data_IF_769008535085
#
_entry.id   IF_769008535085
#
_cell.length_a   1.000
_cell.length_b   1.000
_cell.length_c   1.000
_cell.angle_alpha   90.00
_cell.angle_beta   90.00
_cell.angle_gamma   90.00
#
_symmetry.space_group_name_H-M   'P 1'
#
loop_
_entity.id
_entity.type
_entity.pdbx_description
1 polymer ?
#
# COMPACT_ATOMS: atom_id res chain seq x y z
N UNK A 1 21.58 -3.48 32.89
CA UNK A 1 20.95 -4.59 32.08
C UNK A 1 21.76 -4.45 30.89
N UNK A 2 22.69 -5.07 30.68
CA UNK A 2 23.52 -4.73 29.46
C UNK A 2 24.18 -6.32 29.26
N UNK A 3 23.64 -6.94 28.12
CA UNK A 3 24.43 -7.85 27.38
C UNK A 3 24.22 -8.06 25.94
N UNK A 4 23.83 -6.92 25.20
CA UNK A 4 23.42 -6.57 24.01
C UNK A 4 24.82 -6.75 23.05
N UNK A 5 26.38 -5.97 23.42
CA UNK A 5 27.14 -5.68 22.86
C UNK A 5 28.62 -6.25 22.58
N UNK A 6 28.37 -7.39 23.04
CA UNK A 6 29.24 -8.41 22.48
C UNK A 6 28.83 -9.43 21.46
N UNK A 7 27.85 -9.77 21.74
CA UNK A 7 27.25 -10.90 20.09
C UNK A 7 26.99 -9.93 19.08
N UNK A 8 26.94 -8.81 19.25
CA UNK A 8 26.85 -8.06 17.77
C UNK A 8 28.37 -7.71 17.28
N UNK A 9 28.92 -7.61 18.18
CA UNK A 9 30.93 -7.07 17.94
C UNK A 9 31.36 -8.84 17.17
N UNK A 10 31.01 -9.71 17.76
CA UNK A 10 31.67 -11.33 17.19
C UNK A 10 30.58 -11.70 16.03
N UNK A 11 29.18 -11.18 15.21
CA UNK A 11 28.56 -11.37 13.99
C UNK A 11 29.18 -10.06 13.75
N UNK A 12 29.64 -9.31 13.26
CA UNK A 12 30.30 -8.42 12.67
C UNK A 12 31.75 -8.74 12.02
N UNK A 13 32.57 -9.43 13.25
CA UNK A 13 34.33 -9.94 12.53
C UNK A 13 33.78 -11.01 11.87
N UNK A 14 32.64 -12.21 12.17
CA UNK A 14 32.02 -13.00 11.60
C UNK A 14 31.84 -13.05 10.11
N UNK A 15 31.28 -12.15 9.88
CA UNK A 15 30.50 -11.20 8.58
C UNK A 15 31.71 -10.69 7.70
N UNK A 16 32.64 -10.29 8.38
CA UNK A 16 34.07 -9.30 7.58
C UNK A 16 34.69 -10.62 7.33
N UNK A 17 35.02 -11.75 8.12
CA UNK A 17 35.56 -12.72 7.58
C UNK A 17 35.10 -13.94 6.45
N UNK A 18 34.10 -13.37 6.11
CA UNK A 18 33.04 -14.01 5.29
C UNK A 18 32.71 -14.24 3.75
N UNK A 19 33.08 -13.14 3.05
CA UNK A 19 32.61 -12.34 2.00
C UNK A 19 32.82 -13.34 0.97
N UNK A 20 32.87 -14.90 1.03
CA UNK A 20 33.20 -15.49 -0.05
C UNK A 20 32.33 -15.84 -1.08
N UNK A 21 32.56 -16.34 -2.13
CA UNK A 21 31.59 -16.38 -3.24
C UNK A 21 30.59 -17.76 -3.07
N UNK A 22 31.03 -19.11 -2.70
CA UNK A 22 30.50 -19.62 -1.87
C UNK A 22 29.66 -19.53 -0.60
N UNK A 23 29.28 -18.30 -0.13
CA UNK A 23 28.64 -17.98 1.12
C UNK A 23 27.50 -16.93 0.28
N UNK A 24 27.85 -16.48 -0.35
CA UNK A 24 27.08 -15.27 -1.55
C UNK A 24 25.86 -16.44 -2.31
N UNK A 25 26.39 -17.50 -3.13
CA UNK A 25 26.12 -18.39 -3.50
C UNK A 25 24.61 -19.06 -2.72
N UNK A 26 25.27 -19.18 -1.37
CA UNK A 26 23.82 -20.11 -0.20
C UNK A 26 23.12 -19.24 -0.58
N UNK A 27 23.44 -17.80 0.32
CA UNK A 27 22.16 -16.85 0.04
C UNK A 27 21.61 -17.03 -0.43
N UNK A 28 22.21 -16.88 -2.02
CA UNK A 28 21.02 -16.92 -3.35
C UNK A 28 20.29 -18.42 -3.31
N UNK A 29 20.51 -18.97 -2.59
CA UNK A 29 20.25 -20.38 -2.97
C UNK A 29 18.86 -20.48 -1.66
N UNK A 30 19.34 -20.07 -0.58
CA UNK A 30 18.30 -20.18 0.06
C UNK A 30 16.71 -19.78 -0.28
N UNK A 31 17.26 -17.80 -0.54
CA UNK A 31 16.13 -17.17 -0.93
C UNK A 31 15.33 -17.62 -2.29
N UNK A 32 15.84 -18.38 -2.92
CA UNK A 32 15.40 -18.78 -4.20
C UNK A 32 14.11 -19.95 -3.79
N UNK A 33 14.96 -20.83 -2.57
CA UNK A 33 14.64 -21.92 -2.38
C UNK A 33 13.03 -21.24 -1.39
N UNK A 34 13.54 -20.84 -0.77
CA UNK A 34 11.85 -20.00 -0.06
C UNK A 34 10.86 -19.52 -0.86
N UNK A 35 11.32 -19.19 -2.46
CA UNK A 35 10.56 -18.61 -3.12
C UNK A 35 9.64 -19.45 -3.94
N UNK A 36 10.83 -20.43 -4.04
CA UNK A 36 9.62 -21.53 -4.87
C UNK A 36 8.53 -22.26 -3.81
N UNK A 37 9.32 -22.12 -2.44
CA UNK A 37 8.20 -22.85 -1.37
C UNK A 37 6.91 -22.16 -1.36
N UNK A 38 6.93 -20.60 -1.36
CA UNK A 38 5.94 -20.08 -1.07
C UNK A 38 5.36 -19.82 -2.65
N UNK A 39 5.63 -20.01 -3.34
CA UNK A 39 5.10 -20.00 -5.09
C UNK A 39 4.15 -21.12 -5.52
N UNK A 40 5.12 -22.08 -4.93
CA UNK A 40 3.95 -23.67 -5.26
C UNK A 40 3.28 -24.82 -3.92
N UNK A 41 3.04 -23.07 -3.15
CA UNK A 41 2.17 -23.56 -2.26
C UNK A 41 2.37 -24.88 -0.77
N UNK A 42 4.00 -25.09 -1.16
CA UNK A 42 4.32 -25.74 0.16
C UNK A 42 4.18 -25.83 1.34
N UNK A 43 3.86 -26.74 2.03
CA UNK A 43 3.79 -26.37 3.92
C UNK A 43 5.29 -25.69 4.51
N UNK A 44 5.12 -24.09 4.62
CA UNK A 44 6.05 -23.64 5.57
C UNK A 44 5.61 -23.84 7.26
N UNK A 45 6.83 -23.56 7.76
CA UNK A 45 6.94 -23.62 9.13
C UNK A 45 5.75 -22.47 9.75
N UNK A 46 5.29 -22.99 10.51
CA UNK A 46 3.43 -22.68 11.09
C UNK A 46 3.90 -21.73 12.35
N UNK A 47 5.23 -21.62 13.22
CA UNK A 47 5.14 -20.59 14.12
C UNK A 47 5.82 -19.47 13.04
N UNK A 48 6.72 -19.72 11.66
CA UNK A 48 6.78 -18.58 10.87
C UNK A 48 6.14 -17.45 10.43
N UNK A 49 5.19 -18.72 9.91
CA UNK A 49 3.58 -17.79 9.26
C UNK A 49 2.96 -17.13 10.45
N UNK A 50 2.57 -17.58 11.26
CA UNK A 50 2.26 -17.01 12.89
C UNK A 50 2.59 -16.01 13.14
N UNK A 51 3.98 -15.64 12.94
CA UNK A 51 4.63 -14.51 13.33
C UNK A 51 4.43 -13.40 12.62
N UNK A 52 4.38 -13.79 11.12
CA UNK A 52 3.81 -12.74 9.95
C UNK A 52 2.64 -12.20 10.34
N UNK A 53 2.16 -12.64 10.61
CA UNK A 53 0.15 -12.66 10.58
C UNK A 53 -0.34 -11.10 10.95
N UNK A 54 0.52 -10.28 12.02
CA UNK A 54 0.42 -8.80 11.96
C UNK A 54 0.77 -7.99 11.13
N UNK A 55 1.73 -8.36 10.45
CA UNK A 55 2.19 -7.40 9.54
C UNK A 55 1.62 -7.90 8.65
N UNK A 56 0.88 -9.37 7.85
CA UNK A 56 0.45 -9.77 6.41
C UNK A 56 -1.10 -8.76 6.92
N UNK A 57 -1.86 -8.32 8.14
CA UNK A 57 -2.91 -7.76 8.32
C UNK A 57 -2.63 -6.23 8.09
N UNK A 58 -1.47 -5.78 7.99
CA UNK A 58 -1.05 -4.44 7.67
C UNK A 58 -1.03 -4.57 6.38
N UNK A 59 -0.39 -5.34 5.60
CA UNK A 59 -0.60 -5.47 4.25
C UNK A 59 -1.80 -5.22 3.72
N UNK A 60 -2.97 -5.92 4.18
CA UNK A 60 -4.34 -6.10 3.46
C UNK A 60 -4.70 -4.76 3.85
N UNK A 61 -4.61 -3.63 4.94
CA UNK A 61 -5.16 -2.38 4.87
C UNK A 61 -4.04 -1.78 4.06
N UNK A 62 -3.19 -2.10 3.59
CA UNK A 62 -2.47 -0.98 2.69
C UNK A 62 -3.34 -1.26 1.10
N UNK A 63 -3.27 -2.83 0.90
CA UNK A 63 -3.85 -3.44 -0.47
C UNK A 63 -5.34 -3.00 -0.51
N UNK A 64 -6.17 -2.97 1.00
CA UNK A 64 -7.56 -2.09 1.17
C UNK A 64 -7.38 -0.47 -0.06
N UNK A 65 -6.65 0.42 0.65
CA UNK A 65 -6.06 1.67 0.68
C UNK A 65 -5.90 1.75 -1.49
N UNK A 66 -5.19 1.00 -1.73
CA UNK A 66 -4.83 0.92 -3.33
C UNK A 66 -6.02 0.77 -3.88
N UNK A 67 -7.12 -0.79 -3.80
CA UNK A 67 -7.61 -1.00 -4.54
C UNK A 67 -9.21 0.17 -4.43
N UNK A 68 -9.78 0.62 -2.84
CA UNK A 68 -10.29 1.81 -2.92
C UNK A 68 -10.26 3.39 -3.25
N UNK A 69 -9.18 3.60 -3.71
CA UNK A 69 -8.89 4.82 -4.31
C UNK A 69 -9.17 5.04 -5.68
N UNK A 70 -8.25 3.40 -6.29
CA UNK A 70 -8.12 2.75 -7.87
C UNK A 70 -10.08 3.03 -8.20
N UNK A 71 -10.91 2.25 -7.71
CA UNK A 71 -12.07 2.09 -7.59
C UNK A 71 -13.17 3.51 -7.51
N UNK A 72 -12.59 4.43 -6.29
CA UNK A 72 -13.18 5.59 -6.62
C UNK A 72 -12.80 6.55 -7.94
N UNK A 73 -11.47 6.50 -8.22
CA UNK A 73 -11.44 6.72 -9.61
C UNK A 73 -12.18 6.63 -10.80
N UNK A 74 -12.48 5.34 -11.27
CA UNK A 74 -13.56 4.55 -12.13
C UNK A 74 -14.87 5.30 -11.85
N UNK A 75 -15.40 5.66 -9.97
CA UNK A 75 -16.41 5.88 -9.91
C UNK A 75 -16.81 7.30 -10.66
N UNK A 76 -15.59 8.18 -10.23
CA UNK A 76 -15.80 9.32 -10.88
C UNK A 76 -15.89 10.15 -11.96
N UNK A 77 -14.80 9.15 -12.52
CA UNK A 77 -15.16 8.94 -14.56
C UNK A 77 -16.29 8.44 -14.62
N UNK A 78 -16.90 7.76 -14.61
CA UNK A 78 -18.05 7.16 -14.72
C UNK A 78 -19.37 8.16 -14.46
N UNK A 79 -19.21 8.78 -13.45
CA UNK A 79 -20.04 10.19 -13.01
C UNK A 79 -20.20 11.28 -14.25
N UNK A 80 -18.27 11.99 -14.14
CA UNK A 80 -18.13 12.57 -14.92
C UNK A 80 -19.22 12.24 -16.71
N UNK A 81 -18.71 11.34 -16.71
CA UNK A 81 -19.13 10.91 -18.35
C UNK A 81 -20.64 10.87 -18.47
N UNK A 82 -21.47 10.39 -17.22
CA UNK A 82 -23.18 10.44 -17.10
C UNK A 82 -23.11 12.26 -16.83
N UNK A 83 -22.50 13.03 -16.58
CA UNK A 83 -22.90 14.44 -16.65
C UNK A 83 -22.73 15.17 -18.19
N UNK A 84 -21.53 14.50 -18.36
CA UNK A 84 -21.29 15.11 -19.91
C UNK A 84 -22.43 14.73 -21.05
N UNK A 85 -22.45 13.26 -20.76
CA UNK A 85 -23.71 12.66 -21.59
C UNK A 85 -25.10 14.10 -21.35
N UNK A 86 -25.25 14.16 -20.11
CA UNK A 86 -26.57 14.76 -19.93
C UNK A 86 -26.58 16.05 -20.44
N UNK A 87 -25.57 17.01 -20.27
CA UNK A 87 -25.07 18.04 -21.11
C UNK A 87 -25.42 18.05 -22.17
N UNK A 88 -24.95 17.18 -22.91
CA UNK A 88 -25.05 17.34 -24.58
C UNK A 88 -26.38 17.24 -24.76
N UNK A 89 -26.95 15.91 -24.14
CA UNK A 89 -28.52 15.92 -24.82
C UNK A 89 -29.12 17.48 -24.69
N UNK A 90 -29.28 18.20 -23.18
CA UNK A 90 -29.59 19.23 -23.15
C UNK A 90 -29.21 20.31 -24.08
N UNK A 91 -28.07 20.52 -24.62
CA UNK A 91 -28.14 21.20 -25.21
C UNK A 91 -28.20 20.69 -26.65
N UNK A 92 -28.95 19.71 -27.23
CA UNK A 92 -29.13 19.61 -28.16
C UNK A 92 -30.65 20.00 -28.22
N UNK A 93 -31.04 19.78 -27.11
CA UNK A 93 -32.90 19.94 -26.72
C UNK A 93 -32.55 21.53 -27.00
N UNK A 94 -32.05 22.17 -26.53
CA UNK A 94 -31.50 23.89 -26.88
C UNK A 94 -31.66 24.15 -28.13
N UNK A 95 -30.22 23.79 -28.78
CA UNK A 95 -30.67 23.76 -30.22
C UNK A 95 -31.63 23.56 -31.45
N UNK A 96 -32.43 22.46 -30.87
CA UNK A 96 -33.53 21.69 -31.26
C UNK A 96 -34.99 23.09 -31.07
N UNK A 97 -34.77 23.49 -29.94
CA UNK A 97 -35.90 23.95 -29.28
C UNK A 97 -35.48 25.43 -28.83
N UNK A 98 -35.78 26.87 -28.96
CA UNK A 98 -35.54 27.78 -28.78
C UNK A 98 -36.11 28.11 -27.35
N UNK A 99 -35.57 27.13 -26.50
CA UNK A 99 -36.90 27.32 -25.18
C UNK A 99 -35.69 27.44 -23.98
N UNK A 100 -36.12 29.06 -23.89
CA UNK A 100 -36.13 29.78 -22.29
C UNK A 100 -36.78 29.00 -21.18
N UNK A 101 -36.91 27.91 -21.31
CA UNK A 101 -37.35 27.41 -19.95
C UNK A 101 -36.22 27.13 -18.77
N UNK A 102 -36.63 28.25 -17.99
CA UNK A 102 -35.74 28.37 -16.50
C UNK A 102 -35.34 27.05 -16.15
N UNK A 103 -35.74 26.02 -16.24
CA UNK A 103 -35.85 25.04 -15.72
C UNK A 103 -34.54 24.20 -16.30
N UNK A 104 -34.61 24.22 -17.32
CA UNK A 104 -33.08 23.51 -18.40
C UNK A 104 -31.69 24.92 -18.41
N UNK A 105 -32.22 26.26 -17.95
CA UNK A 105 -31.05 27.24 -17.76
C UNK A 105 -30.13 26.49 -16.80
N UNK A 106 -31.50 25.97 -15.47
CA UNK A 106 -30.50 25.86 -13.91
C UNK A 106 -29.81 24.79 -14.01
N UNK A 107 -30.69 23.58 -14.84
CA UNK A 107 -29.83 22.09 -14.67
C UNK A 107 -28.30 22.44 -15.32
N UNK A 108 -28.64 23.21 -16.69
CA UNK A 108 -26.98 23.51 -17.28
C UNK A 108 -26.38 23.73 -15.77
N UNK A 109 -26.56 25.20 -15.21
CA UNK A 109 -25.76 25.23 -14.48
C UNK A 109 -25.18 24.81 -13.47
N UNK A 110 -26.03 24.36 -12.88
CA UNK A 110 -25.67 23.05 -11.93
C UNK A 110 -24.73 21.72 -11.94
N UNK A 111 -25.21 21.65 -13.14
CA UNK A 111 -24.37 20.73 -13.75
C UNK A 111 -22.38 20.80 -14.01
N UNK A 112 -22.67 22.65 -14.68
CA UNK A 112 -21.47 23.14 -14.81
C UNK A 112 -20.70 23.30 -13.44
N UNK A 113 -21.72 23.53 -12.36
CA UNK A 113 -21.12 23.46 -10.94
C UNK A 113 -20.74 22.58 -10.41
N UNK A 114 -20.75 21.45 -10.53
CA UNK A 114 -20.37 20.16 -10.03
C UNK A 114 -18.98 19.73 -10.97
N UNK A 115 -18.72 19.83 -11.88
CA UNK A 115 -17.71 19.63 -12.94
C UNK A 115 -16.10 19.67 -12.11
N UNK A 116 -16.20 21.01 -11.99
CA UNK A 116 -15.01 21.68 -11.23
C UNK A 116 -14.47 20.89 -10.11
N UNK A 117 -15.27 20.30 -8.97
CA UNK A 117 -15.08 19.65 -7.65
C UNK A 117 -15.10 18.05 -8.28
N UNK A 118 -15.75 17.64 -9.03
CA UNK A 118 -15.20 16.03 -9.62
C UNK A 118 -13.85 15.92 -10.31
N UNK A 119 -13.47 17.12 -11.15
CA UNK A 119 -12.47 17.42 -11.64
C UNK A 119 -11.00 17.58 -10.62
N UNK A 120 -11.11 17.94 -9.83
CA UNK A 120 -10.41 18.00 -8.55
C UNK A 120 -10.00 17.18 -7.72
N UNK A 121 -11.21 16.60 -7.22
CA UNK A 121 -11.29 15.29 -7.07
C UNK A 121 -10.29 14.02 -7.61
N UNK A 122 -10.59 13.97 -8.68
CA UNK A 122 -10.28 12.96 -9.53
C UNK A 122 -8.52 13.09 -9.59
N UNK A 123 -8.02 14.57 -9.77
CA UNK A 123 -6.54 14.67 -10.14
C UNK A 123 -6.15 14.85 -8.49
N UNK A 124 -6.96 14.94 -7.15
CA UNK A 124 -6.39 15.29 -6.00
C UNK A 124 -5.87 13.35 -5.81
N UNK A 125 -6.89 12.59 -6.10
CA UNK A 125 -6.85 10.75 -5.82
C UNK A 125 -5.80 10.46 -6.78
N UNK A 126 -5.82 10.42 -7.69
CA UNK A 126 -4.42 10.38 -8.91
C UNK A 126 -3.42 10.56 -8.52
N UNK A 127 -2.78 11.94 -8.28
CA UNK A 127 -1.71 12.26 -7.38
C UNK A 127 -1.59 11.66 -6.46
N UNK A 128 -2.48 11.19 -5.07
CA UNK A 128 -2.31 10.41 -4.34
C UNK A 128 -2.01 8.96 -4.66
N UNK A 129 -2.65 8.51 -5.45
CA UNK A 129 -2.28 6.92 -5.99
C UNK A 129 -0.42 7.23 -6.05
N UNK A 130 -0.40 8.15 -7.53
CA UNK A 130 0.94 8.09 -8.17
C UNK A 130 1.97 8.14 -7.45
N UNK A 131 1.88 9.09 -6.60
CA UNK A 131 3.37 9.74 -4.99
C UNK A 131 2.84 8.81 -3.77
N UNK A 132 1.91 9.19 -3.21
CA UNK A 132 2.02 8.05 -1.78
C UNK A 132 1.84 6.89 -1.77
N UNK A 133 0.80 6.38 -2.67
CA UNK A 133 0.64 4.73 -2.80
C UNK A 133 2.14 4.26 -3.46
N UNK A 134 2.49 5.08 -4.19
CA UNK A 134 3.92 4.37 -5.01
C UNK A 134 4.98 4.17 -4.27
N UNK A 135 5.37 4.95 -3.02
CA UNK A 135 6.23 5.28 -2.57
C UNK A 135 6.19 4.24 -1.56
N UNK A 136 4.66 3.96 -0.84
CA UNK A 136 4.55 3.35 0.05
C UNK A 136 4.65 1.97 -0.12
N UNK A 137 4.66 1.37 -1.55
CA UNK A 137 4.54 0.02 -2.64
C UNK A 137 5.68 -0.15 -2.54
N UNK A 138 7.25 0.65 -2.96
CA UNK A 138 8.78 0.63 -2.78
C UNK A 138 8.74 -0.26 -1.52
N UNK A 139 8.27 0.55 -0.16
CA UNK A 139 9.28 0.16 0.83
C UNK A 139 8.14 -1.29 1.31
N UNK A 140 6.83 -1.75 1.09
CA UNK A 140 6.01 -2.97 1.10
C UNK A 140 7.02 -3.86 0.05
N UNK A 141 7.63 -3.81 -1.08
CA UNK A 141 8.59 -4.42 -1.69
C UNK A 141 9.71 -4.54 -1.34
N UNK A 142 10.71 -3.66 -0.66
CA UNK A 142 11.82 -4.19 0.20
C UNK A 142 11.57 -4.86 1.04
N UNK A 143 10.56 -4.79 1.88
CA UNK A 143 10.14 -5.18 3.07
C UNK A 143 9.92 -6.48 2.65
N UNK A 144 8.89 -6.91 1.61
CA UNK A 144 9.21 -8.52 1.21
C UNK A 144 10.05 -9.05 0.81
N UNK A 145 10.99 -8.53 0.07
CA UNK A 145 12.64 -9.11 -0.24
C UNK A 145 13.28 -9.31 0.92
N UNK A 146 13.13 -8.66 1.95
CA UNK A 146 13.70 -8.47 3.11
C UNK A 146 13.09 -9.96 4.41
N UNK A 147 11.29 -10.24 4.20
CA UNK A 147 11.09 -11.05 4.44
C UNK A 147 11.20 -13.02 4.30
N UNK A 148 11.56 -12.74 2.49
CA UNK A 148 11.86 -13.53 1.68
C UNK A 148 13.29 -14.44 2.38
N UNK A 149 14.14 -13.55 2.13
CA UNK A 149 15.50 -13.06 2.88
C UNK A 149 15.84 -13.95 4.30
N UNK A 150 15.35 -13.51 5.40
CA UNK A 150 15.25 -14.20 6.76
C UNK A 150 14.64 -15.00 6.41
N UNK A 151 13.01 -15.55 5.81
CA UNK A 151 12.63 -17.14 5.97
C UNK A 151 13.67 -17.98 5.23
N UNK A 152 14.12 -17.10 4.67
CA UNK A 152 15.61 -17.87 3.43
C UNK A 152 16.49 -18.76 4.35
N UNK A 153 16.93 -17.43 5.42
CA UNK A 153 18.21 -18.22 6.45
C UNK A 153 17.62 -18.81 7.52
N UNK A 154 16.23 -18.56 7.93
CA UNK A 154 16.09 -19.45 9.01
C UNK A 154 15.55 -21.05 7.99
N UNK A 155 14.82 -21.28 6.62
CA UNK A 155 15.14 -22.65 6.55
C UNK A 155 16.67 -22.98 6.35
N UNK A 156 17.71 -22.48 6.20
CA UNK A 156 19.26 -22.56 5.97
C UNK A 156 19.37 -23.32 7.22
N UNK A 157 19.08 -22.64 8.30
CA UNK A 157 19.55 -22.61 9.98
C UNK A 157 19.05 -24.43 10.20
N UNK A 158 17.43 -24.14 9.97
CA UNK A 158 16.91 -25.58 9.81
C UNK A 158 17.36 -26.92 9.70
N UNK A 159 17.77 -26.59 8.36
CA UNK A 159 18.46 -27.19 7.29
C UNK A 159 20.28 -28.01 8.29
N UNK A 160 20.50 -26.74 8.79
CA UNK A 160 22.19 -26.92 9.40
C UNK A 160 21.73 -27.93 10.46
N UNK A 161 21.13 -27.50 11.12
CA UNK A 161 20.47 -27.91 12.54
C UNK A 161 20.65 -29.34 12.41
N UNK A 162 19.90 -30.25 11.56
CA UNK A 162 19.49 -31.27 11.89
C UNK A 162 20.66 -32.35 11.11
N UNK A 163 21.76 -31.62 10.57
CA UNK A 163 22.84 -32.69 10.53
C UNK A 163 23.80 -32.22 11.63
N UNK A 164 23.62 -31.31 12.40
CA UNK A 164 24.75 -30.50 13.71
C UNK A 164 25.13 -32.20 14.58
N UNK A 165 26.45 -32.34 14.07
CA UNK A 165 27.58 -32.88 15.61
C UNK A 165 28.17 -31.53 15.95
N UNK A 166 27.75 -31.75 17.85
CA UNK A 166 28.43 -30.74 18.03
C UNK A 166 30.13 -30.99 18.43
N UNK A 167 30.40 -32.26 17.78
CA UNK A 167 32.12 -32.63 18.49
C UNK A 167 32.75 -32.34 16.76
N UNK A 168 31.76 -32.22 15.93
CA UNK A 168 32.72 -31.59 15.26
C UNK A 168 32.73 -30.03 14.61
N UNK A 169 33.85 -29.62 14.81
CA UNK A 169 34.27 -28.45 15.25
C UNK A 169 33.90 -27.71 13.48
N UNK A 170 34.15 -28.26 12.39
CA UNK A 170 33.80 -27.75 11.47
C UNK A 170 32.08 -27.30 10.58
N UNK A 171 31.49 -28.42 11.45
CA UNK A 171 29.84 -28.24 11.24
C UNK A 171 29.22 -27.14 12.27
N UNK A 172 30.00 -27.13 13.59
CA UNK A 172 29.39 -26.34 14.60
C UNK A 172 30.05 -24.65 14.08
N UNK A 173 31.42 -24.59 13.47
CA UNK A 173 31.54 -22.98 12.18
C UNK A 173 30.79 -22.88 11.29
N UNK A 174 30.12 -23.58 11.00
CA UNK A 174 29.21 -23.23 9.81
C UNK A 174 27.73 -22.95 10.33
N UNK A 175 27.59 -24.07 11.69
CA UNK A 175 26.01 -23.63 11.96
C UNK A 175 26.23 -22.06 12.50
N UNK A 176 27.71 -21.39 13.52
CA UNK A 176 27.55 -20.30 14.11
C UNK A 176 27.34 -18.94 12.38
N UNK A 177 27.85 -19.36 11.35
CA UNK A 177 27.51 -18.23 10.71
C UNK A 177 26.50 -18.36 9.92
N UNK A 178 25.84 -19.10 9.84
CA UNK A 178 24.30 -19.42 9.71
C UNK A 178 23.31 -18.57 10.81
N UNK A 179 23.77 -18.71 11.70
CA UNK A 179 22.91 -18.23 13.00
C UNK A 179 23.39 -16.81 12.98
N UNK A 180 24.33 -16.42 12.61
CA UNK A 180 24.92 -14.67 12.14
C UNK A 180 23.97 -14.26 10.62
N UNK A 181 23.98 -14.78 10.02
CA UNK A 181 22.63 -14.63 8.60
C UNK A 181 21.78 -14.22 9.30
N UNK A 182 20.88 -15.05 9.56
CA UNK A 182 19.55 -15.17 10.61
C UNK A 182 19.38 -13.84 11.34
N UNK A 183 20.39 -13.86 12.53
CA UNK A 183 20.44 -12.16 13.05
C UNK A 183 20.53 -11.27 12.37
N UNK A 184 21.15 -11.54 11.58
CA UNK A 184 21.52 -10.00 10.32
C UNK A 184 20.13 -9.67 9.50
N UNK A 185 19.74 -11.05 8.86
CA UNK A 185 18.47 -10.80 8.31
C UNK A 185 17.42 -10.56 8.89
N UNK A 186 16.73 -10.76 10.14
CA UNK A 186 15.95 -9.98 10.99
C UNK A 186 16.15 -9.42 11.24
N UNK A 187 17.20 -8.35 11.87
CA UNK A 187 17.18 -6.96 12.05
C UNK A 187 17.49 -6.27 10.92
N UNK A 188 17.38 -6.47 9.86
CA UNK A 188 17.09 -5.62 8.78
C UNK A 188 15.42 -6.03 8.19
N UNK A 189 14.48 -7.31 8.58
CA UNK A 189 13.58 -7.27 8.01
C UNK A 189 12.36 -6.47 9.12
N UNK A 190 12.99 -6.78 10.71
CA UNK A 190 12.26 -6.35 11.71
C UNK A 190 11.97 -4.56 11.53
N UNK A 191 13.37 -3.81 10.98
CA UNK A 191 13.65 -2.49 10.48
C UNK A 191 12.48 -2.20 9.37
N UNK A 192 12.21 -2.67 8.43
CA UNK A 192 11.50 -2.84 7.47
C UNK A 192 10.17 -3.16 7.80
N UNK A 193 10.03 -4.19 8.50
CA UNK A 193 8.36 -3.90 9.11
C UNK A 193 8.00 -2.66 9.99
N UNK A 194 8.77 -2.38 10.76
CA UNK A 194 8.23 -1.15 11.07
C UNK A 194 8.44 0.50 10.41
N UNK A 195 8.87 0.14 9.40
CA UNK A 195 8.74 1.37 8.24
C UNK A 195 7.82 1.03 7.50
N UNK A 196 6.77 0.00 6.87
CA UNK A 196 5.51 -0.43 6.44
C UNK A 196 4.55 -0.04 7.44
N UNK A 197 4.76 -0.26 8.70
CA UNK A 197 3.53 -0.09 9.31
C UNK A 197 3.44 1.49 9.51
N UNK A 198 4.66 2.08 9.85
CA UNK A 198 4.34 3.30 9.94
C UNK A 198 3.92 4.43 8.50
N UNK A 199 4.27 3.85 7.49
CA UNK A 199 3.95 4.25 6.20
C UNK A 199 2.41 4.03 5.84
N UNK A 200 2.51 2.85 5.85
CA UNK A 200 0.99 2.32 6.02
C UNK A 200 -0.25 3.43 6.76
N UNK A 201 0.29 3.68 8.16
CA UNK A 201 -0.96 4.36 8.81
C UNK A 201 -0.51 5.92 8.34
N UNK A 202 0.28 6.67 8.63
CA UNK A 202 0.45 7.88 7.64
C UNK A 202 -0.32 7.64 6.54
N UNK A 203 -0.32 6.95 5.38
CA UNK A 203 -1.07 6.28 4.34
C UNK A 203 -2.74 6.64 4.43
N UNK A 204 -3.05 5.97 5.62
CA UNK A 204 -4.46 6.29 5.80
C UNK A 204 -4.70 7.24 6.49
N UNK A 205 -4.06 7.80 7.31
CA UNK A 205 -4.70 9.70 7.78
C UNK A 205 -4.46 10.09 6.79
N UNK A 206 -3.59 9.80 5.97
CA UNK A 206 -3.50 11.15 4.51
C UNK A 206 -5.02 11.04 3.74
N UNK A 207 -5.23 9.72 3.63
CA UNK A 207 -6.52 9.32 2.48
C UNK A 207 -7.79 10.14 3.15
N UNK A 208 -7.52 9.82 4.93
CA UNK A 208 -8.67 10.45 5.47
C UNK A 208 -9.08 12.16 5.55
N UNK A 209 -7.56 12.78 5.52
CA UNK A 209 -7.47 13.55 5.56
C UNK A 209 -8.37 14.54 3.55
N UNK A 210 -7.94 13.34 2.54
CA UNK A 210 -8.03 14.23 1.52
C UNK A 210 -8.93 14.14 1.44
N UNK A 211 -9.98 12.60 1.92
CA UNK A 211 -11.34 12.56 1.42
C UNK A 211 -13.09 13.69 1.88
N UNK A 212 -11.71 13.97 3.41
CA UNK A 212 -12.92 14.89 4.18
C UNK A 212 -12.84 16.26 3.61
N UNK A 213 -11.76 17.01 3.00
CA UNK A 213 -11.79 17.80 2.38
C UNK A 213 -12.94 17.76 1.25
N UNK A 214 -13.14 17.12 0.60
CA UNK A 214 -14.08 16.88 -0.42
C UNK A 214 -15.44 16.92 -0.02
N UNK A 215 -15.86 15.88 1.29
CA UNK A 215 -16.81 15.97 1.93
C UNK A 215 -17.77 17.17 2.58
N UNK A 216 -16.51 17.99 2.84
CA UNK A 216 -16.72 19.68 3.64
C UNK A 216 -17.16 20.13 2.28
N UNK A 217 -16.69 20.06 1.04
CA UNK A 217 -16.61 20.92 -0.25
C UNK A 217 -18.31 20.51 -0.53
N UNK A 218 -18.43 19.58 -0.10
CA UNK A 218 -20.33 18.96 -0.80
C UNK A 218 -21.34 19.67 0.46
N UNK A 219 -20.65 19.96 1.50
CA UNK A 219 -21.90 20.05 2.82
C UNK A 219 -22.07 21.71 2.67
N UNK A 220 -20.85 22.11 2.61
CA UNK A 220 -20.73 23.68 1.86
C UNK A 220 -21.98 23.91 1.17
N UNK A 221 -22.19 23.61 0.31
CA UNK A 221 -23.06 23.77 -0.92
C UNK A 221 -24.63 23.40 -0.86
N UNK A 222 -24.98 23.12 0.05
CA UNK A 222 -26.41 22.57 0.49
C UNK A 222 -26.90 24.38 1.25
N UNK A 223 -25.77 25.17 1.77
CA UNK A 223 -25.98 25.74 1.88
C UNK A 223 -26.71 27.10 0.35
N UNK A 224 -25.78 26.82 -0.20
CA UNK A 224 -26.35 27.67 -1.79
C UNK A 224 -27.75 26.94 -2.56
N UNK A 225 -28.16 25.87 -2.22
CA UNK A 225 -29.51 25.53 -2.78
C UNK A 225 -30.75 25.60 -2.05
N UNK A 226 -30.68 26.52 -0.56
CA UNK A 226 -31.85 27.16 -0.22
C UNK A 226 -32.58 28.23 -0.81
N UNK A 227 -31.74 29.25 -1.33
CA UNK A 227 -32.24 30.88 -1.55
C UNK A 227 -32.40 30.35 -3.62
N UNK A 228 -32.01 29.34 -4.22
CA UNK A 228 -32.55 29.36 -5.22
C UNK A 228 -33.64 28.53 -5.84
N UNK A 229 -33.42 27.40 -4.43
CA UNK A 229 -34.67 25.89 -4.69
C UNK A 229 -36.10 27.26 -4.50
N UNK A 230 -36.11 28.76 -3.43
CA UNK A 230 -36.77 29.36 -3.16
C UNK A 230 -37.33 30.31 -3.88
N UNK A 231 -36.30 30.54 -5.13
CA UNK A 231 -36.41 32.07 -5.86
C UNK A 231 -37.29 30.92 -6.93
N UNK A 232 -37.11 29.71 -7.29
CA UNK A 232 -37.34 28.87 -8.70
C UNK A 232 -39.12 29.01 -7.85
N UNK A 233 -39.03 28.19 -6.62
CA UNK A 233 -41.02 28.06 -6.33
C UNK A 233 -41.39 29.92 -6.98
N UNK A 234 -41.10 30.48 -6.10
CA UNK A 234 -41.68 32.00 -6.11
C UNK A 234 -42.03 32.52 -7.23
N UNK A 235 -41.24 32.25 -8.42
CA UNK A 235 -41.37 31.90 -9.37
C UNK A 235 -42.40 31.51 -10.78
N UNK A 236 -42.62 30.44 -10.14
CA UNK A 236 -43.92 29.40 -10.03
C UNK A 236 -45.73 29.16 -9.82
N UNK A 237 -45.21 30.01 -8.60
CA UNK A 237 -46.95 30.57 -8.18
C UNK A 237 -46.96 31.72 -8.55
#
# INVERSE_FOLDING_TARGET
KETGSSGEYLDRLIQNRDSSVVNKFQKKYWKTKQTLIKVTGKKEDEHVVASDAELDAKLEVFHSIQRTCMELLKVIEQYQRRICCKSRKLKNIRLMKLSQSTGVYYCSKYQLALRKPLCRLYQEIETFRYRAISDTWLTVNRMEQSRTEYRGALLWMKDVSQELDPDTHKQMEKFRKVQAQVRTTKSSFDKLKNDVCQKVDLLGASRCNLLSHVLTTYQNRDQFQGPVVAEYINKTV
#
